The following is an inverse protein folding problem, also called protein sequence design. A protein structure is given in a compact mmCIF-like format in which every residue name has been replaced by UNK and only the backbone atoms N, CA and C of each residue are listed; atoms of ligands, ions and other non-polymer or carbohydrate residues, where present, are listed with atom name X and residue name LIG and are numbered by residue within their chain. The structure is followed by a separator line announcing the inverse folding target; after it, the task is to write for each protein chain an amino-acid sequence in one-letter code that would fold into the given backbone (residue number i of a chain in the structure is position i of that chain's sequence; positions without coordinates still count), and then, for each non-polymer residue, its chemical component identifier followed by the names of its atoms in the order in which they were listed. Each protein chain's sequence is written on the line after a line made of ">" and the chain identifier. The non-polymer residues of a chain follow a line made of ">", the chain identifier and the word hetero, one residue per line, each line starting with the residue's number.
data_IF_203943528188
#
_entry.id   IF_203943528188
#
_cell.length_a   1.000
_cell.length_b   1.000
_cell.length_c   1.000
_cell.angle_alpha   90.00
_cell.angle_beta   90.00
_cell.angle_gamma   90.00
#
_symmetry.space_group_name_H-M   'P 1'
#
loop_
_entity.id
_entity.type
_entity.pdbx_description
1 polymer ?
#
# COMPACT_ATOMS: atom_id res chain seq x y z
N UNK A 1 37.68 25.41 -10.17
CA UNK A 1 36.26 26.14 -9.74
C UNK A 1 35.47 24.55 -9.93
N UNK A 2 35.07 23.65 -9.45
CA UNK A 2 33.65 22.29 -9.25
C UNK A 2 32.62 22.96 -9.43
N UNK A 3 31.54 22.50 -9.93
CA UNK A 3 30.27 22.59 -11.08
C UNK A 3 29.18 22.54 -10.14
N UNK A 4 28.08 23.10 -10.63
CA UNK A 4 26.70 22.46 -10.24
C UNK A 4 26.00 23.33 -11.44
N UNK A 5 25.02 22.66 -12.72
CA UNK A 5 23.65 22.54 -12.44
C UNK A 5 23.79 21.95 -13.59
N UNK A 6 23.76 20.55 -14.31
CA UNK A 6 23.22 19.48 -14.82
C UNK A 6 22.45 18.95 -13.98
N UNK A 7 21.36 18.95 -13.55
CA UNK A 7 20.00 18.69 -13.43
C UNK A 7 19.68 17.04 -13.53
N UNK A 8 20.50 16.16 -12.77
CA UNK A 8 20.35 14.82 -13.48
C UNK A 8 18.99 14.49 -13.14
N UNK A 9 18.19 14.65 -14.07
CA UNK A 9 16.68 14.27 -14.07
C UNK A 9 16.92 12.86 -14.60
N UNK A 10 16.96 11.79 -13.08
CA UNK A 10 16.78 10.05 -13.41
C UNK A 10 16.19 9.94 -14.94
N UNK A 11 16.86 8.97 -15.11
CA UNK A 11 16.09 8.46 -16.74
C UNK A 11 14.62 8.29 -16.45
N UNK A 12 13.56 9.17 -17.76
CA UNK A 12 12.70 8.83 -17.49
C UNK A 12 12.51 6.80 -17.87
N UNK A 13 12.76 5.98 -16.89
CA UNK A 13 12.45 4.49 -16.87
C UNK A 13 10.92 4.46 -16.61
N UNK A 14 10.15 3.82 -17.57
CA UNK A 14 9.14 2.94 -17.02
C UNK A 14 8.23 3.68 -15.78
N UNK A 15 7.14 4.22 -15.93
CA UNK A 15 6.59 4.36 -14.61
C UNK A 15 5.76 3.39 -14.53
N UNK A 16 6.21 2.50 -13.82
CA UNK A 16 5.45 0.72 -13.72
C UNK A 16 5.15 1.39 -12.41
N UNK A 17 3.83 2.13 -12.32
CA UNK A 17 2.83 2.64 -10.85
C UNK A 17 2.53 1.20 -10.11
N UNK A 18 3.87 1.63 -9.37
CA UNK A 18 3.94 0.28 -7.94
C UNK A 18 3.21 1.09 -6.78
N UNK A 19 1.59 0.25 -7.17
CA UNK A 19 0.91 0.69 -6.06
C UNK A 19 1.42 0.85 -4.43
N UNK A 20 2.29 -0.33 -3.83
CA UNK A 20 3.41 -0.14 -2.88
C UNK A 20 4.26 1.44 -3.06
N UNK A 21 4.54 1.87 -3.58
CA UNK A 21 5.81 2.64 -3.58
C UNK A 21 5.28 4.23 -3.59
N UNK A 22 3.65 4.06 -4.42
CA UNK A 22 3.04 5.62 -4.31
C UNK A 22 2.16 5.53 -2.82
N UNK A 23 1.72 4.31 -2.25
CA UNK A 23 1.23 3.94 -0.76
C UNK A 23 2.32 4.66 0.37
N UNK A 24 3.40 4.20 -0.07
CA UNK A 24 4.46 4.51 0.90
C UNK A 24 4.83 6.00 0.94
N UNK A 25 4.88 6.95 -0.44
CA UNK A 25 5.03 8.03 -1.06
C UNK A 25 3.79 8.98 0.15
N UNK A 26 2.23 8.52 -0.05
CA UNK A 26 1.09 9.55 0.17
C UNK A 26 1.33 9.39 1.72
N UNK A 27 1.95 8.01 2.47
CA UNK A 27 1.85 8.13 4.07
C UNK A 27 3.35 8.24 4.57
N UNK A 28 4.42 9.07 3.60
CA UNK A 28 5.51 9.79 3.94
C UNK A 28 6.46 8.76 4.34
N UNK A 29 6.63 7.21 4.48
CA UNK A 29 7.50 6.38 5.16
C UNK A 29 8.49 6.23 4.15
N UNK A 30 9.46 5.98 4.49
CA UNK A 30 11.22 6.15 3.81
C UNK A 30 11.23 4.86 3.57
N UNK A 31 10.42 3.96 4.57
CA UNK A 31 10.92 1.94 3.64
C UNK A 31 9.53 1.91 3.59
N UNK A 32 9.71 0.80 2.64
CA UNK A 32 8.34 0.13 1.79
C UNK A 32 8.44 -1.15 3.60
N UNK A 33 8.96 -1.14 4.10
CA UNK A 33 8.62 -2.23 5.12
C UNK A 33 7.75 -1.56 6.09
N UNK A 34 8.08 -0.12 6.23
CA UNK A 34 7.18 0.33 7.22
C UNK A 34 5.46 0.41 6.86
N UNK A 35 5.22 0.55 5.83
CA UNK A 35 3.91 -0.28 5.35
C UNK A 35 2.98 -1.19 6.29
N UNK A 36 4.33 -2.07 6.70
CA UNK A 36 3.14 -3.38 7.26
C UNK A 36 3.46 -2.49 8.99
N UNK A 37 3.79 -1.51 9.37
CA UNK A 37 3.68 -1.05 10.95
C UNK A 37 1.85 -0.57 11.54
N UNK A 38 1.37 -0.96 12.15
CA UNK A 38 -0.06 -0.58 12.53
C UNK A 38 -0.42 0.54 12.67
N UNK A 39 0.77 1.38 13.07
CA UNK A 39 0.41 2.90 12.87
C UNK A 39 0.44 3.61 11.75
N UNK A 40 0.51 2.50 10.44
CA UNK A 40 0.40 3.33 9.18
C UNK A 40 -0.80 3.21 8.88
N UNK A 41 -1.51 2.18 9.33
CA UNK A 41 -2.65 1.08 8.49
C UNK A 41 -3.75 2.58 8.67
N UNK A 42 -4.12 3.16 9.61
CA UNK A 42 -5.49 3.99 9.11
C UNK A 42 -5.16 5.45 7.96
N UNK A 43 -3.69 5.77 8.15
CA UNK A 43 -2.92 6.79 6.88
C UNK A 43 -3.31 5.79 5.43
N UNK A 44 -2.54 4.36 5.26
CA UNK A 44 -3.13 3.72 4.38
C UNK A 44 -4.64 3.77 3.71
N UNK A 45 -5.60 3.55 4.36
CA UNK A 45 -6.73 3.03 4.40
C UNK A 45 -7.59 4.63 3.64
N UNK A 46 -6.82 6.03 4.55
CA UNK A 46 -7.56 6.88 3.92
C UNK A 46 -6.73 7.20 2.64
N UNK A 47 -5.36 6.60 2.39
CA UNK A 47 -4.52 6.84 0.96
C UNK A 47 -5.52 6.23 -0.40
N UNK A 48 -5.95 4.82 0.38
CA UNK A 48 -6.60 3.85 -0.37
C UNK A 48 -7.83 4.42 -0.47
N UNK A 49 -8.60 5.23 -0.36
CA UNK A 49 -10.22 5.52 -0.80
C UNK A 49 -9.96 6.65 -1.57
N UNK A 50 -9.05 7.09 -1.90
CA UNK A 50 -8.46 8.14 -2.74
C UNK A 50 -8.12 7.66 -3.60
N UNK A 51 -7.76 6.49 -4.13
CA UNK A 51 -6.94 5.52 -5.26
C UNK A 51 -8.46 4.98 -5.80
N UNK A 52 -8.30 5.53 -7.10
CA UNK A 52 -9.39 4.44 -8.37
C UNK A 52 -8.52 3.31 -8.67
N UNK A 53 -9.28 1.96 -8.53
CA UNK A 53 -9.10 1.02 -8.94
C UNK A 53 -8.25 1.18 -10.58
N UNK A 54 -8.66 1.48 -11.09
CA UNK A 54 -8.32 1.54 -12.26
C UNK A 54 -7.44 2.57 -13.05
N UNK A 55 -6.52 3.25 -11.85
CA UNK A 55 -5.06 3.42 -11.61
C UNK A 55 -4.47 3.05 -11.81
N UNK A 56 -3.93 1.18 -11.20
CA UNK A 56 -3.31 0.36 -11.02
C UNK A 56 -3.77 -0.97 -12.29
N UNK A 57 -2.70 -1.52 -12.44
CA UNK A 57 -3.36 -2.91 -12.85
C UNK A 57 -3.43 -3.79 -11.90
N UNK A 58 -4.66 -5.35 -11.93
CA UNK A 58 -4.68 -5.99 -11.46
C UNK A 58 -4.00 -6.70 -10.90
N UNK A 59 -2.57 -6.74 -11.53
CA UNK A 59 -1.31 -7.12 -11.07
C UNK A 59 -1.14 -6.53 -9.58
N UNK A 60 -0.48 -5.45 -9.89
CA UNK A 60 -0.24 -4.18 -8.31
C UNK A 60 -0.96 -4.62 -6.96
N UNK A 61 -2.30 -4.81 -7.48
CA UNK A 61 -3.62 -4.85 -6.58
C UNK A 61 -3.39 -5.68 -5.73
N UNK A 62 -3.19 -7.43 -6.67
CA UNK A 62 -2.63 -8.30 -6.03
C UNK A 62 -1.29 -8.55 -5.45
N UNK A 63 -0.72 -7.66 -5.98
CA UNK A 63 0.85 -7.91 -4.96
C UNK A 63 0.73 -7.16 -3.88
N UNK A 64 0.10 -5.96 -3.41
CA UNK A 64 -0.08 -4.98 -2.16
C UNK A 64 -0.95 -6.21 -1.45
N UNK A 65 -2.10 -7.04 -1.81
CA UNK A 65 -2.51 -7.75 -0.94
C UNK A 65 -1.61 -8.68 -0.64
N UNK A 66 -0.65 -9.18 -1.44
CA UNK A 66 -0.22 -10.35 -0.83
C UNK A 66 1.05 -9.78 0.12
N UNK A 67 1.16 -8.88 -0.61
CA UNK A 67 2.33 -8.26 0.62
C UNK A 67 2.07 -7.63 2.62
N UNK A 68 0.71 -7.48 2.19
CA UNK A 68 -0.06 -7.02 3.81
C UNK A 68 -0.20 -8.41 4.08
N UNK A 69 -1.30 -9.28 3.40
CA UNK A 69 -2.21 -10.39 4.01
C UNK A 69 -1.77 -11.50 3.45
N UNK A 70 0.29 -11.65 3.26
CA UNK A 70 0.17 -12.84 2.67
C UNK A 70 -0.65 -13.84 1.67
N UNK A 71 -1.64 -13.22 1.59
CA UNK A 71 -2.83 -14.17 0.59
C UNK A 71 -2.78 -13.45 -1.44
N UNK A 72 -3.01 -14.53 -1.81
CA UNK A 72 -2.87 -14.15 -3.39
C UNK A 72 -4.40 -14.14 -3.56
N UNK A 73 -4.84 -12.95 -4.30
CA UNK A 73 -6.38 -13.04 -4.68
C UNK A 73 -6.34 -14.05 -5.77
N UNK A 74 -7.77 -14.28 -6.65
CA UNK A 74 -7.92 -14.84 -7.89
C UNK A 74 -7.57 -14.38 -8.63
N UNK A 75 -7.29 -14.90 -10.02
CA UNK A 75 -6.61 -14.37 -11.14
C UNK A 75 -7.68 -13.49 -11.86
N UNK A 76 -9.18 -13.75 -11.87
CA UNK A 76 -10.25 -13.51 -11.84
C UNK A 76 -10.77 -11.86 -11.70
N UNK A 77 -10.23 -12.00 -10.61
CA UNK A 77 -10.85 -10.96 -9.45
C UNK A 77 -10.12 -9.13 -10.01
N UNK A 78 -11.29 -8.18 -9.96
CA UNK A 78 -10.92 -7.46 -10.29
C UNK A 78 -10.46 -6.21 -9.42
N UNK A 79 -9.14 -5.00 -9.43
CA UNK A 79 -9.35 -4.37 -9.41
C UNK A 79 -9.35 -3.89 -7.98
N UNK A 80 -10.91 -3.66 -8.32
CA UNK A 80 -12.16 -3.33 -6.74
C UNK A 80 -12.43 -3.94 -6.61
N UNK A 81 -12.11 -5.24 -6.87
CA UNK A 81 -12.75 -6.58 -5.52
C UNK A 81 -11.67 -6.38 -4.61
N UNK A 82 -9.82 -6.69 -5.40
CA UNK A 82 -8.96 -6.75 -4.75
C UNK A 82 -8.67 -5.24 -3.78
N UNK A 83 -9.05 -4.51 -4.02
CA UNK A 83 -9.07 -3.17 -3.32
C UNK A 83 -10.14 -3.35 -1.74
N UNK A 84 -11.04 -3.79 -2.51
CA UNK A 84 -11.65 -4.13 -1.00
C UNK A 84 -11.23 -5.30 -0.14
N UNK A 85 -10.82 -6.33 -0.35
CA UNK A 85 -10.21 -7.40 0.22
C UNK A 85 -8.75 -6.85 0.90
N UNK A 86 -8.00 -5.80 0.49
CA UNK A 86 -6.96 -4.88 1.45
C UNK A 86 -7.55 -4.24 2.54
N UNK A 87 -8.77 -3.14 1.88
CA UNK A 87 -8.96 -2.24 3.15
C UNK A 87 -9.46 -3.23 3.87
N UNK A 88 -10.36 -3.98 4.04
CA UNK A 88 -10.91 -4.87 4.75
C UNK A 88 -10.01 -5.99 5.72
N UNK A 89 -8.85 -5.93 4.84
CA UNK A 89 -7.76 -6.75 6.09
C UNK A 89 -7.30 -5.82 6.42
N UNK A 90 -6.90 -4.41 6.28
CA UNK A 90 -5.99 -3.37 7.43
C UNK A 90 -7.07 -3.16 8.18
N UNK A 91 -8.20 -2.66 8.09
CA UNK A 91 -9.51 -2.38 9.13
C UNK A 91 -9.77 -3.68 9.73
N UNK A 92 -9.57 -4.91 9.84
CA UNK A 92 -9.49 -5.73 10.96
C UNK A 92 -8.73 -6.77 11.55
N UNK A 93 -7.62 -5.28 10.99
CA UNK A 93 -6.14 -5.77 11.51
C UNK A 93 -6.07 -4.46 12.56
N UNK A 94 -6.31 -3.21 11.91
CA UNK A 94 -6.73 -2.09 13.15
C UNK A 94 -7.82 -2.10 14.46
N UNK A 95 -8.96 -3.29 13.55
CA UNK A 95 -9.90 -3.49 14.87
C UNK A 95 -9.15 -4.48 15.91
N UNK A 96 -8.36 -5.32 15.63
CA UNK A 96 -7.89 -6.56 16.32
C UNK A 96 -7.21 -5.75 17.23
N UNK A 97 -6.42 -4.64 16.75
CA UNK A 97 -4.88 -4.15 17.75
C UNK A 97 -5.67 -3.04 18.52
N UNK A 98 -7.11 -2.38 18.47
CA UNK A 98 -8.26 -1.78 19.35
C UNK A 98 -8.70 -2.39 20.40
N UNK A 99 -8.91 -3.95 20.38
CA UNK A 99 -9.51 -4.60 20.84
C UNK A 99 -8.52 -4.74 22.41
N UNK A 100 -8.82 -4.54 23.71
CA UNK A 100 -8.33 -5.05 24.54
C UNK A 100 -8.29 -6.77 24.93
N UNK A 101 -6.79 -7.34 25.59
CA UNK A 101 -6.42 -8.27 25.56
C UNK A 101 -7.77 -8.93 26.41
N UNK A 102 -8.05 -10.08 26.11
CA UNK A 102 -9.61 -10.84 26.97
C UNK A 102 -8.77 -11.24 28.25
N UNK A 103 -9.91 -10.40 29.21
CA UNK A 103 -9.03 -10.81 30.28
C UNK A 103 -9.49 -12.12 30.67
N UNK A 104 -8.58 -13.18 31.11
CA UNK A 104 -8.76 -14.22 31.39
C UNK A 104 -9.07 -14.42 32.95
N UNK A 105 -10.17 -14.01 32.88
CA UNK A 105 -10.80 -14.69 34.11
C UNK A 105 -10.03 -16.03 35.25
#
# INVERSE_FOLDING_TARGET
>A
MRPIDDCDLPPTGDQTLHLLEDLAAAVKLPYLSDLRALTAYPLLLCALDGILPAQYAPADWRDALHYFAGKQAPLSATAAQIKELLVGYLSRELDRAAQPPASRH
#
